data_IF_684797723656
#
_entry.id   IF_684797723656
#
_cell.length_a   1.000
_cell.length_b   1.000
_cell.length_c   1.000
_cell.angle_alpha   90.00
_cell.angle_beta   90.00
_cell.angle_gamma   90.00
#
_symmetry.space_group_name_H-M   'P 1'
#
loop_
_entity.id
_entity.type
_entity.pdbx_description
1 polymer ?
#
# COMPACT_ATOMS: atom_id res chain seq x y z
N UNK A 1 -45.69 -0.55 -42.98
CA UNK A 1 -44.77 -0.34 -42.58
C UNK A 1 -45.02 -1.71 -41.61
N UNK A 2 -43.87 -2.39 -41.72
CA UNK A 2 -43.20 -3.46 -40.58
C UNK A 2 -42.60 -2.98 -39.17
N UNK A 3 -43.42 -3.39 -38.29
CA UNK A 3 -43.16 -3.27 -37.21
C UNK A 3 -42.03 -3.99 -36.91
N UNK A 4 -41.01 -3.66 -36.42
CA UNK A 4 -39.47 -4.48 -36.19
C UNK A 4 -39.34 -4.94 -34.49
N UNK A 5 -39.27 -6.28 -34.30
CA UNK A 5 -39.11 -6.19 -33.05
C UNK A 5 -38.40 -6.11 -31.97
N UNK A 6 -38.86 -5.14 -30.77
CA UNK A 6 -38.00 -4.56 -29.38
C UNK A 6 -37.43 -6.45 -28.74
N UNK A 7 -35.86 -6.77 -29.13
CA UNK A 7 -35.23 -7.61 -28.40
C UNK A 7 -35.79 -6.83 -27.05
N UNK A 8 -35.52 -7.95 -26.17
CA UNK A 8 -35.92 -7.35 -24.88
C UNK A 8 -34.70 -7.39 -24.48
N UNK A 9 -33.92 -6.34 -23.59
CA UNK A 9 -32.76 -6.03 -22.97
C UNK A 9 -32.80 -7.33 -21.97
N UNK A 10 -31.45 -8.06 -21.65
CA UNK A 10 -31.33 -9.25 -20.96
C UNK A 10 -31.28 -7.98 -19.59
N UNK A 11 -31.76 -8.47 -18.42
CA UNK A 11 -32.18 -8.41 -17.07
C UNK A 11 -30.59 -9.22 -16.83
N UNK A 12 -29.73 -7.96 -16.50
CA UNK A 12 -27.96 -8.40 -15.62
C UNK A 12 -28.56 -8.74 -14.13
N UNK A 13 -29.21 -9.85 -13.84
CA UNK A 13 -29.74 -9.97 -12.83
C UNK A 13 -28.32 -9.62 -11.56
N UNK A 14 -29.21 -9.33 -10.57
CA UNK A 14 -28.03 -9.10 -9.53
C UNK A 14 -26.95 -10.91 -9.12
N UNK A 15 -28.05 -11.66 -9.49
CA UNK A 15 -27.45 -13.04 -9.45
C UNK A 15 -25.95 -13.33 -10.19
N UNK A 16 -25.43 -12.39 -11.29
CA UNK A 16 -24.40 -12.64 -12.40
C UNK A 16 -23.37 -11.66 -11.29
N UNK A 17 -23.94 -10.06 -10.62
CA UNK A 17 -23.01 -9.36 -10.26
C UNK A 17 -22.34 -10.21 -8.85
N UNK A 18 -23.06 -10.92 -8.03
CA UNK A 18 -23.12 -11.63 -6.75
C UNK A 18 -22.06 -13.00 -7.21
N UNK A 19 -22.38 -13.47 -8.19
CA UNK A 19 -21.48 -14.51 -8.70
C UNK A 19 -19.89 -14.02 -8.89
N UNK A 20 -19.93 -12.92 -9.32
CA UNK A 20 -18.90 -12.31 -10.14
C UNK A 20 -17.88 -12.19 -9.03
N UNK A 21 -18.39 -11.15 -7.86
CA UNK A 21 -18.12 -11.09 -6.95
C UNK A 21 -17.03 -12.30 -5.52
N UNK A 22 -18.23 -13.95 -5.81
CA UNK A 22 -17.72 -14.69 -5.10
C UNK A 22 -16.37 -15.10 -5.97
N UNK A 23 -16.38 -15.27 -7.16
CA UNK A 23 -15.21 -15.62 -8.43
C UNK A 23 -14.06 -15.19 -7.71
N UNK A 24 -14.33 -13.64 -7.57
CA UNK A 24 -12.78 -12.53 -7.26
C UNK A 24 -12.71 -12.63 -6.04
N UNK A 25 -13.46 -12.76 -5.17
CA UNK A 25 -13.11 -12.93 -3.80
C UNK A 25 -12.34 -14.78 -3.12
N UNK A 26 -12.51 -15.69 -3.97
CA UNK A 26 -12.10 -16.76 -4.25
C UNK A 26 -10.77 -16.74 -5.06
N UNK A 27 -10.31 -15.97 -6.18
CA UNK A 27 -9.15 -15.90 -6.19
C UNK A 27 -8.18 -15.03 -5.72
N UNK A 28 -8.44 -13.98 -4.85
CA UNK A 28 -8.09 -13.01 -4.53
C UNK A 28 -7.55 -13.17 -2.63
N UNK A 29 -8.40 -14.06 -1.93
CA UNK A 29 -8.54 -14.70 -0.89
C UNK A 29 -8.24 -15.95 -0.32
N UNK A 30 -7.17 -16.22 -0.29
CA UNK A 30 -6.82 -17.70 0.34
C UNK A 30 -7.28 -18.02 1.26
N UNK A 31 -7.69 -17.65 2.28
CA UNK A 31 -8.62 -17.76 3.39
C UNK A 31 -10.01 -18.63 3.06
N UNK A 32 -10.78 -17.76 2.34
CA UNK A 32 -11.61 -17.88 1.32
C UNK A 32 -11.87 -18.92 0.66
N UNK A 33 -10.57 -19.03 0.23
CA UNK A 33 -10.54 -20.88 -0.82
C UNK A 33 -10.82 -21.82 -0.01
N UNK A 34 -9.54 -21.68 1.18
CA UNK A 34 -9.66 -22.58 2.38
C UNK A 34 -11.60 -23.19 3.34
N UNK A 35 -11.96 -21.87 3.29
CA UNK A 35 -13.32 -21.88 3.89
C UNK A 35 -14.37 -22.38 2.76
N UNK A 36 -14.26 -22.15 1.56
CA UNK A 36 -15.48 -21.91 0.48
C UNK A 36 -15.46 -23.28 -0.28
N UNK A 37 -15.34 -24.73 -0.03
CA UNK A 37 -15.60 -26.08 -0.45
C UNK A 37 -17.08 -25.83 -0.33
N UNK A 38 -17.83 -24.93 0.03
CA UNK A 38 -19.61 -24.74 0.09
C UNK A 38 -20.15 -23.73 -0.79
N UNK A 39 -19.56 -22.73 -0.87
CA UNK A 39 -20.27 -21.43 -1.55
C UNK A 39 -20.00 -20.98 -3.26
N UNK A 40 -18.89 -21.80 -3.49
CA UNK A 40 -19.08 -21.83 -5.10
C UNK A 40 -19.28 -23.43 -5.20
N UNK A 41 -20.21 -24.13 -6.52
CA UNK A 41 -19.92 -25.47 -6.70
C UNK A 41 -19.10 -26.17 -7.99
N UNK A 42 -17.63 -25.78 -7.36
CA UNK A 42 -16.73 -25.81 -8.33
C UNK A 42 -16.40 -27.47 -8.30
N UNK A 43 -16.08 -28.04 -9.47
CA UNK A 43 -15.66 -29.82 -9.24
C UNK A 43 -13.55 -29.32 -8.93
N UNK A 44 -13.53 -30.46 -8.28
CA UNK A 44 -12.16 -30.62 -7.63
C UNK A 44 -11.13 -30.24 -8.46
N UNK A 45 -11.41 -30.53 -9.62
CA UNK A 45 -10.37 -29.80 -10.51
C UNK A 45 -10.65 -28.45 -11.29
N UNK A 46 -11.91 -27.93 -11.23
CA UNK A 46 -11.70 -26.79 -11.48
C UNK A 46 -11.46 -25.95 -10.66
N UNK A 47 -11.55 -26.27 -8.85
CA UNK A 47 -10.85 -25.64 -7.91
C UNK A 47 -9.34 -25.40 -7.88
N UNK A 48 -8.94 -26.52 -8.24
CA UNK A 48 -7.33 -26.84 -8.34
C UNK A 48 -6.98 -25.51 -9.62
N UNK A 49 -7.76 -25.62 -10.49
CA UNK A 49 -7.44 -24.50 -11.48
C UNK A 49 -7.68 -23.07 -10.88
N UNK A 50 -8.77 -22.98 -10.70
CA UNK A 50 -9.17 -21.91 -9.82
C UNK A 50 -7.98 -20.88 -8.56
N UNK A 51 -7.39 -22.58 -7.97
CA UNK A 51 -6.45 -22.22 -6.47
C UNK A 51 -5.06 -21.88 -7.83
N UNK A 52 -4.61 -22.05 -8.78
CA UNK A 52 -3.24 -22.18 -9.53
C UNK A 52 -3.20 -20.84 -10.18
N UNK A 53 -4.46 -20.66 -10.58
CA UNK A 53 -4.60 -18.60 -11.20
C UNK A 53 -4.47 -17.65 -10.11
N UNK A 54 -5.77 -17.74 -9.38
CA UNK A 54 -5.17 -17.13 -7.82
C UNK A 54 -3.85 -17.00 -7.57
N UNK A 55 -2.98 -18.26 -7.45
CA UNK A 55 -1.78 -17.76 -7.16
C UNK A 55 -0.72 -16.96 -8.19
N UNK A 56 -0.98 -16.93 -9.68
CA UNK A 56 -0.64 -16.66 -10.09
C UNK A 56 -0.74 -15.08 -10.80
N UNK A 57 -1.59 -14.70 -10.33
CA UNK A 57 -2.55 -13.57 -10.22
C UNK A 57 -1.81 -12.49 -8.82
N UNK A 58 -1.87 -13.36 -7.79
CA UNK A 58 -0.82 -12.89 -6.56
C UNK A 58 0.33 -12.85 -6.73
N UNK A 59 1.34 -13.94 -7.29
CA UNK A 59 2.37 -13.37 -7.74
C UNK A 59 2.71 -12.34 -8.78
N UNK A 60 2.02 -12.04 -10.09
CA UNK A 60 2.29 -11.06 -10.58
C UNK A 60 1.73 -9.63 -10.43
N UNK A 61 1.33 -9.62 -8.90
CA UNK A 61 0.74 -8.27 -8.95
C UNK A 61 1.60 -7.61 -7.48
N UNK A 62 1.80 -8.97 -7.14
CA UNK A 62 3.27 -8.36 -6.07
C UNK A 62 4.49 -7.88 -7.00
N UNK A 63 4.92 -8.95 -8.04
CA UNK A 63 5.88 -8.53 -8.64
C UNK A 63 5.64 -7.23 -9.43
N UNK A 64 4.98 -6.99 -9.90
CA UNK A 64 4.53 -5.43 -10.42
C UNK A 64 5.06 -4.66 -9.63
N UNK A 65 4.64 -4.79 -8.49
CA UNK A 65 4.89 -3.33 -7.21
C UNK A 65 5.63 -3.74 -6.89
N UNK A 66 6.84 -4.41 -6.60
CA UNK A 66 8.08 -4.62 -6.33
C UNK A 66 9.02 -3.82 -7.27
N UNK A 67 8.55 -4.46 -7.89
CA UNK A 67 9.39 -3.97 -9.32
C UNK A 67 9.30 -2.16 -9.55
N UNK A 68 7.83 -1.90 -9.47
CA UNK A 68 7.80 -0.25 -9.44
C UNK A 68 8.47 0.63 -7.89
N UNK A 69 8.16 0.15 -6.77
CA UNK A 69 8.25 0.92 -5.22
C UNK A 69 9.60 0.51 -5.31
N UNK A 70 10.65 -0.58 -5.29
CA UNK A 70 12.20 -0.63 -5.23
C UNK A 70 12.46 -0.09 -6.41
N UNK A 71 12.43 0.80 -7.17
CA UNK A 71 12.86 1.69 -8.52
C UNK A 71 14.86 1.78 -8.22
N UNK A 72 14.86 2.46 -6.93
CA UNK A 72 16.11 2.64 -6.48
C UNK A 72 17.02 1.59 -6.12
N UNK A 73 16.73 1.06 -4.92
CA UNK A 73 17.24 -0.11 -4.84
C UNK A 73 17.90 -0.49 -6.12
N UNK A 74 16.88 -1.11 -7.35
CA UNK A 74 17.63 -1.84 -8.59
C UNK A 74 18.27 -1.32 -9.52
N UNK A 75 18.63 0.64 -9.27
CA UNK A 75 19.92 1.25 -9.61
C UNK A 75 21.17 0.30 -9.45
N UNK A 76 21.42 -0.36 -8.08
CA UNK A 76 22.39 -1.09 -7.65
C UNK A 76 22.29 -2.52 -7.87
N UNK A 77 21.32 -3.16 -8.86
CA UNK A 77 20.83 -4.70 -8.99
C UNK A 77 22.05 -5.29 -9.60
N UNK A 78 22.95 -4.39 -10.20
CA UNK A 78 24.55 -5.06 -10.86
C UNK A 78 25.45 -5.24 -9.98
N UNK A 79 25.68 -4.46 -8.88
CA UNK A 79 26.51 -4.50 -7.89
C UNK A 79 26.19 -5.45 -6.46
N UNK A 80 24.66 -5.21 -6.25
CA UNK A 80 24.13 -6.36 -5.07
C UNK A 80 23.78 -7.49 -5.42
N UNK A 81 23.73 -8.56 -7.29
CA UNK A 81 23.20 -9.08 -7.50
C UNK A 81 21.74 -9.88 -7.55
N UNK A 82 21.12 -8.59 -6.86
CA UNK A 82 19.82 -8.97 -6.16
C UNK A 82 18.49 -8.15 -7.03
N UNK A 83 17.21 -8.18 -6.99
CA UNK A 83 16.15 -6.86 -7.20
C UNK A 83 14.85 -7.63 -6.16
N UNK A 84 14.07 -6.50 -5.99
CA UNK A 84 13.26 -7.10 -4.72
C UNK A 84 12.22 -7.86 -5.40
N UNK A 85 11.90 -7.86 -6.57
CA UNK A 85 10.94 -8.47 -6.96
C UNK A 85 11.16 -9.98 -7.57
N UNK A 86 12.64 -10.62 -6.97
CA UNK A 86 13.22 -12.19 -6.91
C UNK A 86 12.29 -12.82 -6.11
N UNK A 87 12.33 -12.39 -4.66
CA UNK A 87 11.45 -12.92 -3.83
C UNK A 87 10.21 -13.69 -3.85
N UNK A 88 9.42 -13.07 -5.44
CA UNK A 88 7.56 -13.86 -5.56
C UNK A 88 8.69 -15.53 -5.60
N UNK A 89 9.74 -15.80 -6.35
CA UNK A 89 10.13 -16.86 -6.58
C UNK A 89 10.38 -17.95 -5.44
N UNK A 90 10.95 -17.23 -4.43
CA UNK A 90 11.18 -18.08 -3.36
C UNK A 90 10.55 -18.42 -2.94
N UNK A 91 10.90 -19.70 -1.62
CA UNK A 91 9.52 -20.46 -0.96
C UNK A 91 8.94 -20.13 0.05
N UNK A 92 9.63 -19.29 0.79
CA UNK A 92 9.08 -18.13 1.84
C UNK A 92 7.60 -17.26 1.19
N UNK A 93 7.98 -17.37 -0.16
CA UNK A 93 7.05 -16.33 -0.96
C UNK A 93 5.63 -17.50 -1.25
N UNK A 94 6.38 -18.72 -1.51
CA UNK A 94 5.21 -20.01 -2.23
C UNK A 94 3.97 -19.72 -1.12
N UNK A 95 4.97 -20.20 0.21
CA UNK A 95 4.66 -20.78 1.57
C UNK A 95 3.14 -19.90 1.80
N UNK A 96 3.52 -18.08 2.03
CA UNK A 96 3.13 -17.04 1.97
C UNK A 96 1.08 -17.12 0.81
N UNK A 97 1.70 -17.37 -0.16
CA UNK A 97 0.73 -17.58 -0.68
C UNK A 97 -0.85 -18.84 -0.45
N UNK A 98 -0.44 -19.72 0.57
CA UNK A 98 -1.72 -20.63 1.33
C UNK A 98 -2.33 -19.30 2.04
N UNK A 99 -1.70 -18.40 2.14
CA UNK A 99 -2.39 -17.24 3.49
C UNK A 99 -2.80 -16.14 2.67
N UNK A 100 -2.61 -15.74 1.92
CA UNK A 100 -2.27 -14.65 0.90
C UNK A 100 -3.42 -14.15 1.02
N UNK A 101 -4.22 -12.70 1.13
CA UNK A 101 -5.32 -12.29 0.96
C UNK A 101 -4.44 -10.65 -0.20
N UNK A 102 -4.79 -11.29 -1.41
CA UNK A 102 -4.22 -9.91 -2.54
C UNK A 102 -4.27 -8.90 -1.91
N UNK A 103 -3.74 -7.72 -2.14
CA UNK A 103 -4.32 -5.96 -1.54
C UNK A 103 -4.33 -5.87 -0.09
N UNK A 104 -4.54 -7.03 1.06
CA UNK A 104 -4.71 -6.83 1.90
C UNK A 104 -3.16 -6.14 2.63
N UNK A 105 -3.43 -5.07 3.91
CA UNK A 105 -2.60 -4.62 4.49
C UNK A 105 -1.62 -5.44 5.25
N UNK A 106 -1.92 -6.65 5.62
CA UNK A 106 -1.00 -7.62 5.91
C UNK A 106 -0.47 -7.90 5.01
N UNK A 107 -0.92 -8.42 3.81
CA UNK A 107 -0.37 -9.03 2.50
C UNK A 107 1.16 -8.39 2.47
N UNK A 108 0.92 -6.81 1.99
CA UNK A 108 1.81 -6.14 1.62
C UNK A 108 2.88 -5.64 2.69
N UNK A 109 2.60 -5.57 4.04
CA UNK A 109 3.55 -5.52 4.86
C UNK A 109 4.62 -6.92 5.03
N UNK A 110 4.23 -8.09 5.05
CA UNK A 110 4.55 -8.86 5.10
C UNK A 110 5.65 -9.47 3.28
N UNK A 111 5.12 -8.60 2.25
CA UNK A 111 5.53 -8.99 1.32
C UNK A 111 6.83 -8.24 1.04
N UNK A 112 6.69 -6.95 1.30
CA UNK A 112 7.18 -5.66 1.57
C UNK A 112 8.71 -5.92 2.43
N UNK A 113 8.16 -6.98 3.50
CA UNK A 113 9.16 -7.19 4.61
C UNK A 113 10.28 -8.35 3.85
N UNK A 114 9.99 -9.28 3.15
CA UNK A 114 10.63 -10.19 2.23
C UNK A 114 11.49 -9.79 1.39
N UNK A 115 10.75 -8.77 0.69
CA UNK A 115 11.77 -7.75 -0.25
C UNK A 115 12.60 -6.84 0.46
N UNK A 116 12.56 -6.38 1.77
CA UNK A 116 13.33 -5.38 2.65
C UNK A 116 14.82 -6.76 2.96
N UNK A 117 14.36 -7.57 3.36
CA UNK A 117 15.11 -8.57 4.56
C UNK A 117 15.96 -9.26 2.64
N UNK A 118 15.20 -9.91 1.94
CA UNK A 118 16.18 -10.23 0.47
C UNK A 118 17.30 -9.40 -0.48
N UNK A 119 16.90 -8.11 -0.01
CA UNK A 119 18.07 -6.51 -0.21
C UNK A 119 19.00 -6.00 0.84
N UNK A 120 18.71 -6.49 2.21
CA UNK A 120 19.24 -6.22 3.30
C UNK A 120 20.79 -7.03 3.38
N UNK A 121 20.57 -8.55 2.98
CA UNK A 121 21.16 -9.45 3.03
C UNK A 121 22.64 -9.77 2.14
N UNK A 122 22.72 -8.46 1.68
CA UNK A 122 24.19 -7.85 0.39
C UNK A 122 25.11 -6.75 1.64
N UNK A 123 25.95 -6.88 0.75
CA UNK A 123 27.23 -5.62 1.28
C UNK A 123 26.53 -4.57 1.05
N UNK A 124 26.06 -3.97 1.59
CA UNK A 124 25.73 -2.81 1.71
C UNK A 124 26.13 -1.38 0.66
N UNK A 125 25.85 -0.95 -0.54
CA UNK A 125 26.61 0.70 -1.32
C UNK A 125 26.35 1.70 -0.61
N UNK A 126 26.19 1.61 0.71
CA UNK A 126 26.48 3.04 1.58
C UNK A 126 25.74 2.88 2.60
N UNK A 127 26.24 3.85 4.22
CA UNK A 127 25.35 3.87 5.14
C UNK A 127 24.19 4.20 5.21
N UNK A 128 23.31 5.40 3.96
CA UNK A 128 21.69 5.37 3.33
C UNK A 128 20.86 4.00 2.89
N UNK A 129 22.14 3.09 3.26
CA UNK A 129 20.65 1.97 2.33
C UNK A 129 19.55 1.07 2.65
N UNK A 130 19.97 1.01 4.09
CA UNK A 130 18.69 0.36 4.97
C UNK A 130 17.47 1.71 4.76
N UNK A 131 17.95 2.88 5.03
CA UNK A 131 17.28 3.75 4.84
C UNK A 131 16.18 3.96 3.78
N UNK A 132 17.08 4.12 2.35
CA UNK A 132 16.30 3.73 1.15
C UNK A 132 15.52 2.38 1.20
N UNK A 133 15.97 1.35 1.56
CA UNK A 133 14.98 -0.04 1.78
C UNK A 133 13.62 0.46 2.77
N UNK A 134 13.86 1.41 3.77
CA UNK A 134 12.66 0.96 4.42
C UNK A 134 11.89 2.16 3.68
N UNK A 135 12.10 3.64 3.43
CA UNK A 135 11.62 4.44 2.45
C UNK A 135 10.74 3.31 1.46
N UNK A 136 11.48 2.45 0.18
CA UNK A 136 11.17 2.04 -0.96
C UNK A 136 9.92 0.85 -0.21
N UNK A 137 10.54 -0.21 0.94
CA UNK A 137 9.19 -1.04 1.60
C UNK A 137 7.91 -0.19 2.32
N UNK A 138 8.12 1.13 2.13
CA UNK A 138 6.90 2.14 2.51
C UNK A 138 6.31 2.61 1.91
N UNK A 139 6.47 2.74 0.55
CA UNK A 139 5.96 3.30 -0.52
C UNK A 139 5.55 2.32 -1.28
N UNK A 140 6.00 0.86 -0.91
CA UNK A 140 5.48 -0.35 -1.38
C UNK A 140 3.60 -0.28 -0.63
N UNK A 141 4.18 -0.35 0.60
CA UNK A 141 2.92 -0.74 0.97
C UNK A 141 1.69 -0.03 0.97
N UNK A 142 2.00 1.49 0.06
CA UNK A 142 1.16 2.48 -0.18
C UNK A 142 0.65 2.09 -1.57
N UNK A 143 1.26 1.30 -2.26
CA UNK A 143 1.64 0.87 -3.96
C UNK A 143 0.56 -0.64 -3.84
N UNK A 144 0.52 -1.53 -2.68
CA UNK A 144 0.37 -2.91 -2.48
C UNK A 144 -1.44 -2.93 -1.94
N UNK A 145 -1.44 -2.12 -1.19
CA UNK A 145 -2.69 -2.13 -0.40
C UNK A 145 -3.96 -1.59 -1.37
N UNK A 146 -5.02 -2.30 -1.34
CA UNK A 146 -6.30 -2.14 -1.87
C UNK A 146 -7.43 -1.59 -0.95
N UNK A 147 -7.02 -2.25 0.29
CA UNK A 147 -8.01 -1.80 1.46
C UNK A 147 -8.85 -0.21 1.22
N UNK A 148 -9.76 -0.18 1.47
CA UNK A 148 -11.01 0.99 1.66
C UNK A 148 -10.87 1.22 3.03
N UNK A 149 -10.82 1.91 3.98
CA UNK A 149 -11.25 2.21 4.97
C UNK A 149 -13.15 3.51 5.29
N UNK A 150 -13.18 2.34 6.46
CA UNK A 150 -14.73 2.79 6.68
C UNK A 150 -14.36 4.43 7.17
N UNK A 151 -15.98 4.91 7.05
CA UNK A 151 -15.91 6.34 7.68
C UNK A 151 -15.41 6.36 8.90
N UNK A 152 -15.57 7.53 9.84
CA UNK A 152 -14.85 7.67 10.81
C UNK A 152 -15.83 8.73 11.48
N UNK A 153 -16.11 8.98 12.95
CA UNK A 153 -16.96 9.76 13.42
C UNK A 153 -16.03 11.32 13.94
N UNK A 154 -14.34 10.57 14.09
CA UNK A 154 -13.23 11.42 14.73
C UNK A 154 -12.59 11.41 13.85
N UNK A 155 -11.59 13.09 13.38
CA UNK A 155 -10.52 12.58 12.69
C UNK A 155 -9.25 11.36 12.89
N UNK A 156 -9.17 10.59 12.44
CA UNK A 156 -8.27 9.62 12.24
C UNK A 156 -7.33 9.47 11.22
N UNK A 157 -6.13 8.93 11.74
CA UNK A 157 -4.89 8.48 10.46
C UNK A 157 -5.40 6.98 9.92
N UNK A 158 -5.13 7.30 8.77
CA UNK A 158 -5.35 5.85 7.74
C UNK A 158 -4.38 4.62 8.12
N UNK A 159 -5.30 3.66 8.68
CA UNK A 159 -4.27 2.52 8.86
C UNK A 159 -3.29 2.00 7.96
N UNK A 160 -3.51 2.24 6.80
CA UNK A 160 -1.93 1.98 5.42
C UNK A 160 -0.97 3.30 5.03
N UNK A 161 -1.51 4.78 5.80
CA UNK A 161 -0.86 5.77 5.99
C UNK A 161 0.55 5.57 7.31
N UNK A 162 1.35 5.39 6.98
CA UNK A 162 3.00 5.32 7.54
C UNK A 162 4.07 6.75 7.69
N UNK A 163 4.40 7.31 9.18
CA UNK A 163 4.76 7.40 9.24
C UNK A 163 6.39 7.67 9.64
N UNK A 164 7.26 8.02 9.40
CA UNK A 164 8.50 7.27 9.20
C UNK A 164 9.90 8.54 9.43
N UNK A 165 10.59 8.32 10.21
CA UNK A 165 11.81 9.11 10.94
C UNK A 165 13.02 8.23 9.55
N UNK A 166 13.43 9.36 9.40
CA UNK A 166 14.90 9.21 8.24
C UNK A 166 16.09 9.80 9.43
N UNK A 167 17.67 9.52 9.12
CA UNK A 167 18.49 10.04 9.83
C UNK A 167 19.33 11.14 8.50
N UNK A 168 18.54 10.55 7.34
CA UNK A 168 18.98 11.39 5.61
C UNK A 168 17.99 11.88 5.01
N UNK A 169 18.44 12.81 4.41
CA UNK A 169 17.75 13.27 3.92
C UNK A 169 17.04 12.84 2.69
N UNK A 170 16.54 11.98 2.60
CA UNK A 170 16.05 10.36 1.50
C UNK A 170 15.32 11.68 0.45
N UNK A 171 14.93 12.69 0.53
CA UNK A 171 13.96 13.39 -1.04
C UNK A 171 15.32 13.90 -1.63
N UNK A 172 16.72 14.24 -1.22
CA UNK A 172 17.82 14.73 -1.63
C UNK A 172 18.88 13.56 -2.35
N UNK A 173 18.77 12.28 -1.49
CA UNK A 173 19.28 10.90 -1.85
C UNK A 173 18.80 10.85 -3.18
N UNK A 174 17.58 10.63 -2.97
CA UNK A 174 16.48 10.34 -4.66
C UNK A 174 16.92 10.97 -5.78
N UNK A 175 17.33 12.33 -5.45
CA UNK A 175 17.17 13.27 -6.43
C UNK A 175 18.88 12.97 -7.11
N UNK A 176 19.65 12.63 -6.39
CA UNK A 176 21.05 12.48 -6.94
C UNK A 176 21.50 11.09 -7.59
N UNK A 177 20.53 10.26 -6.73
CA UNK A 177 20.63 8.72 -7.03
C UNK A 177 19.88 8.71 -8.61
N UNK A 178 18.88 9.63 -9.41
CA UNK A 178 18.41 9.70 -10.65
C UNK A 178 19.46 10.60 -11.57
N UNK A 179 20.07 11.50 -10.96
CA UNK A 179 21.46 11.94 -11.24
C UNK A 179 22.67 11.68 -11.89
N UNK A 180 22.89 10.26 -10.91
CA UNK A 180 24.06 9.53 -10.94
C UNK A 180 25.00 10.41 -10.29
N UNK A 181 24.91 11.12 -8.94
CA UNK A 181 25.68 11.86 -8.26
C UNK A 181 26.09 11.29 -7.15
N UNK A 182 27.21 11.37 -6.72
CA UNK A 182 27.63 10.99 -5.42
C UNK A 182 26.92 11.56 -3.93
N UNK A 183 26.49 10.44 -3.11
CA UNK A 183 25.98 10.45 -2.26
C UNK A 183 26.63 10.39 -1.23
N UNK A 184 27.33 11.55 -0.09
CA UNK A 184 27.92 11.75 0.79
C UNK A 184 27.27 12.55 2.15
N UNK A 185 28.52 12.45 3.23
CA UNK A 185 27.60 13.45 4.77
C UNK A 185 27.00 13.96 4.82
N UNK A 186 26.86 14.97 4.03
CA UNK A 186 26.49 16.09 3.31
C UNK A 186 24.89 16.21 4.07
N UNK A 187 24.76 14.82 3.03
CA UNK A 187 22.99 14.82 3.55
C UNK A 187 22.30 13.50 4.83
N UNK A 188 23.44 13.74 5.76
CA UNK A 188 22.89 13.70 6.63
C UNK A 188 21.89 14.53 7.35
N UNK A 189 20.79 14.70 7.46
CA UNK A 189 19.74 14.95 8.04
C UNK A 189 18.34 14.55 8.08
N UNK A 190 17.75 14.78 9.73
CA UNK A 190 16.32 13.68 10.09
C UNK A 190 15.45 14.40 9.39
N UNK A 191 14.65 13.31 8.76
CA UNK A 191 13.67 14.11 8.15
C UNK A 191 12.36 12.90 8.56
N UNK A 192 11.07 13.43 8.78
CA UNK A 192 9.75 13.04 8.83
C UNK A 192 9.07 13.09 7.72
N UNK A 193 8.91 11.01 7.37
CA UNK A 193 8.07 11.40 5.99
C UNK A 193 6.89 10.44 6.34
N UNK A 194 5.93 11.16 5.57
CA UNK A 194 4.28 10.57 5.88
C UNK A 194 4.40 9.84 4.36
N UNK A 195 4.04 8.47 3.89
CA UNK A 195 3.33 7.82 3.32
C UNK A 195 2.09 7.79 3.06
N UNK A 196 1.42 7.80 1.90
CA UNK A 196 -0.23 7.94 1.59
C UNK A 196 -0.49 7.74 0.68
N UNK A 197 -1.86 7.32 0.45
CA UNK A 197 -2.34 7.14 -0.91
C UNK A 197 -3.98 7.45 -1.01
N UNK A 198 -4.26 8.07 -2.10
CA UNK A 198 -5.82 8.51 -2.22
C UNK A 198 -6.60 7.62 -2.40
N UNK A 199 -8.12 8.06 -2.16
CA UNK A 199 -8.37 6.58 -2.84
C UNK A 199 -8.63 6.38 -4.53
N UNK A 200 -8.09 7.12 -4.79
CA UNK A 200 -8.10 7.73 -6.94
C UNK A 200 -6.81 6.65 -6.90
N UNK A 201 -6.08 5.91 -5.97
CA UNK A 201 -4.46 5.56 -5.81
C UNK A 201 -3.31 6.04 -6.05
N UNK A 202 -3.12 7.30 -6.26
CA UNK A 202 -2.41 8.28 -6.67
C UNK A 202 -1.49 8.36 -4.98
N UNK A 203 -0.33 8.43 -5.05
CA UNK A 203 0.79 8.02 -3.58
C UNK A 203 1.27 9.36 -3.25
N UNK A 204 1.52 9.69 -2.28
CA UNK A 204 2.14 11.08 -1.58
C UNK A 204 3.07 10.72 -0.47
N UNK A 205 4.16 11.31 -0.70
CA UNK A 205 5.31 10.86 0.23
C UNK A 205 5.95 13.00 0.51
N UNK A 206 5.34 13.19 1.55
CA UNK A 206 5.52 14.47 2.34
C UNK A 206 6.03 14.60 3.20
N UNK A 207 7.00 15.04 4.05
CA UNK A 207 7.95 15.97 5.09
C UNK A 207 6.56 16.73 5.93
N UNK A 208 6.47 16.16 6.70
CA UNK A 208 5.74 16.51 8.07
C UNK A 208 6.53 17.34 8.73
N UNK A 209 6.37 18.35 9.18
CA UNK A 209 7.18 19.61 10.50
C UNK A 209 6.27 20.14 10.62
N UNK A 210 6.46 20.82 12.11
CA UNK A 210 6.28 21.76 12.79
C UNK A 210 4.41 21.09 13.07
N UNK A 211 3.71 21.81 12.79
CA UNK A 211 2.18 21.98 13.25
C UNK A 211 1.60 20.50 12.39
N UNK A 212 2.20 20.34 11.46
CA UNK A 212 1.59 19.46 10.67
C UNK A 212 1.82 18.15 11.13
N UNK A 213 3.10 17.71 11.73
CA UNK A 213 3.56 16.46 12.38
C UNK A 213 2.70 16.77 13.95
N UNK A 214 2.73 17.95 14.62
CA UNK A 214 1.61 17.66 16.17
C UNK A 214 -0.22 17.50 15.40
N UNK A 215 -0.76 17.72 15.07
CA UNK A 215 -2.00 17.49 14.38
C UNK A 215 -1.80 16.09 13.80
N UNK A 216 -0.88 15.63 13.24
CA UNK A 216 -0.78 14.31 12.38
C UNK A 216 -1.11 12.93 13.72
N UNK A 217 0.26 13.66 14.69
CA UNK A 217 -0.09 12.68 15.92
C UNK A 217 -1.07 12.26 17.05
N UNK A 218 -1.78 13.51 16.37
CA UNK A 218 -3.16 13.26 17.78
C UNK A 218 -4.35 12.97 17.07
N UNK A 219 -4.47 12.90 15.27
CA UNK A 219 -5.41 12.56 14.54
C UNK A 219 -5.41 10.92 14.82
N UNK A 220 -6.09 10.53 16.31
CA UNK A 220 -5.97 9.10 16.58
C UNK A 220 -7.47 8.77 16.39
N UNK A 221 -8.48 9.14 16.01
CA UNK A 221 -9.87 8.76 16.20
C UNK A 221 -10.35 8.65 17.25
N UNK A 222 -10.05 9.45 18.22
CA UNK A 222 -10.56 9.84 19.34
C UNK A 222 -10.79 10.96 19.74
N UNK A 223 -10.52 12.08 19.23
CA UNK A 223 -10.36 13.40 19.84
C UNK A 223 -10.76 14.05 18.14
N UNK A 224 -11.97 15.07 18.85
CA UNK A 224 -12.67 16.18 17.86
C UNK A 224 -11.31 17.19 17.71
N UNK A 225 -11.77 17.85 16.48
CA UNK A 225 -10.66 19.13 16.61
C UNK A 225 -10.77 20.22 17.34
N UNK A 226 -11.41 20.38 17.94
CA UNK A 226 -11.02 21.68 18.87
C UNK A 226 -10.70 20.93 20.30
N UNK A 227 -10.81 19.17 20.71
CA UNK A 227 -9.84 19.03 21.71
C UNK A 227 -8.19 18.42 21.02
N UNK A 228 -7.97 18.37 19.51
CA UNK A 228 -6.99 18.68 18.71
C UNK A 228 -6.42 19.98 19.30
N UNK A 229 -6.97 20.61 18.93
CA UNK A 229 -6.67 22.26 18.35
C UNK A 229 -6.07 22.41 20.13
N UNK A 230 -6.80 22.11 21.36
CA UNK A 230 -6.28 22.30 22.62
C UNK A 230 -4.71 21.64 23.09
N UNK A 231 -4.61 20.21 22.56
CA UNK A 231 -3.85 19.49 22.78
C UNK A 231 -2.69 19.89 22.48
N UNK A 232 -2.62 20.42 20.95
CA UNK A 232 -1.75 21.34 20.28
C UNK A 232 -0.87 22.45 20.31
N UNK A 233 -1.97 23.00 21.15
CA UNK A 233 -1.89 24.67 21.07
C UNK A 233 -1.99 25.58 20.18
N UNK A 234 -3.26 24.84 18.97
CA UNK A 234 -3.00 25.74 17.61
C UNK A 234 -4.56 26.28 17.51
N UNK A 235 -5.08 27.04 16.99
CA UNK A 235 -6.32 27.66 16.30
C UNK A 235 -6.79 26.28 16.07
N UNK A 236 -7.96 26.31 16.31
CA UNK A 236 -9.34 25.31 15.53
C UNK A 236 -9.09 25.38 14.26
N UNK A 237 -9.34 26.82 13.40
CA UNK A 237 -9.26 26.75 12.31
C UNK A 237 -7.64 26.43 11.55
N UNK A 238 -6.29 26.51 12.07
CA UNK A 238 -5.20 25.47 11.64
C UNK A 238 -5.51 24.02 11.45
N UNK A 239 -6.08 23.82 12.77
CA UNK A 239 -5.76 22.38 12.47
C UNK A 239 -7.20 21.73 12.09
N UNK A 240 -8.38 22.86 11.55
CA UNK A 240 -8.88 22.11 10.40
C UNK A 240 -8.39 21.81 9.12
N UNK A 241 -7.12 22.90 8.71
CA UNK A 241 -6.99 23.25 7.44
C UNK A 241 -6.28 21.65 7.09
N UNK A 242 -4.88 21.83 8.60
CA UNK A 242 -4.22 20.80 8.37
C UNK A 242 -4.65 19.15 7.93
N UNK A 243 -5.75 19.19 8.66
CA UNK A 243 -6.49 17.74 8.79
C UNK A 243 -7.49 17.44 7.19
N UNK A 244 -7.74 18.85 6.68
CA UNK A 244 -8.25 18.85 5.40
C UNK A 244 -6.91 18.59 4.44
N UNK A 245 -5.91 18.81 4.34
CA UNK A 245 -4.64 18.85 3.78
C UNK A 245 -4.07 17.55 3.98
N UNK A 246 -4.09 16.95 5.32
CA UNK A 246 -3.82 15.45 5.32
C UNK A 246 -4.29 14.25 4.59
N UNK A 247 -6.33 15.02 4.41
CA UNK A 247 -7.24 14.03 3.38
C UNK A 247 -7.01 14.09 2.59
N UNK A 248 -6.76 15.32 1.81
CA UNK A 248 -6.46 15.66 0.33
C UNK A 248 -5.40 14.53 -0.18
N UNK A 249 -4.60 13.88 0.69
CA UNK A 249 -3.11 13.45 0.27
C UNK A 249 -3.61 11.72 0.95
N UNK A 250 -4.48 11.62 0.85
CA UNK A 250 -5.48 10.55 1.64
C UNK A 250 -4.49 9.50 3.00
N UNK A 251 -4.29 10.95 3.92
CA UNK A 251 -3.70 10.54 5.30
C UNK A 251 -4.66 9.84 6.06
N UNK A 252 -5.40 11.12 6.09
CA UNK A 252 -6.33 10.90 7.05
C UNK A 252 -7.49 10.38 6.77
N UNK A 253 -8.60 9.87 7.72
CA UNK A 253 -10.28 10.23 7.47
C UNK A 253 -10.59 10.90 8.71
N UNK A 254 -11.37 12.27 8.08
CA UNK A 254 -12.53 12.85 8.63
C UNK A 254 -13.88 12.40 8.75
N UNK A 255 -14.95 12.89 9.43
CA UNK A 255 -15.84 12.86 9.61
C UNK A 255 -16.99 13.22 8.32
N UNK A 256 -18.01 12.79 7.84
CA UNK A 256 -18.81 12.90 6.74
C UNK A 256 -19.45 13.83 7.85
N UNK A 257 -19.54 14.87 6.78
CA UNK A 257 -20.15 16.61 7.27
C UNK A 257 -21.38 16.30 6.32
#
# INVERSE_FOLDING_TARGET
MRSVPTMPKPASSNSDRDLQDKVIRYLADARARNKSSTELPLSPEQARRAEKFGRFLARRYYRDRLARSFRYSRLFASVIGRTAEQVVDGESFQSFLNECVMGSLEAAQRVGQMAGTHLSDVQEPGAWWGELLAYEQAFFLQAATAETEPAADTPRRRRSAVCRAFRWNLPEILTRLKSAQNIGDDLKKDVLLLFSRTSGGKIYVVELQGSSELVWQHADGFRRVDQIASAVSLPAQTVQDTLQALRQIGAVVLPLQ
#
